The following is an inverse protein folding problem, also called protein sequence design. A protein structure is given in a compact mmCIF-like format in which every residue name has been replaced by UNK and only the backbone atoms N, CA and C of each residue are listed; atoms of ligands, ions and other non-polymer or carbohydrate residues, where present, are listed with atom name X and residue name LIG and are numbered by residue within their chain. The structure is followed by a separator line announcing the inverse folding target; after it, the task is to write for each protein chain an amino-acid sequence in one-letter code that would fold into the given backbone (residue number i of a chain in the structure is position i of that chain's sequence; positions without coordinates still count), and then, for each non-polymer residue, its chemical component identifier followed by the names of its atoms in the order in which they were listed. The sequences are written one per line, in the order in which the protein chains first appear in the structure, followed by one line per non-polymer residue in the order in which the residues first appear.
data_IF_819318436190
#
_entry.id   IF_819318436190
#
_cell.length_a   1.000
_cell.length_b   1.000
_cell.length_c   1.000
_cell.angle_alpha   90.00
_cell.angle_beta   90.00
_cell.angle_gamma   90.00
#
_symmetry.space_group_name_H-M   'P 1'
#
loop_
_entity.id
_entity.type
_entity.pdbx_description
1 polymer ?
#
# COMPACT_ATOMS: atom_id res chain seq x y z
N UNK A 1 -39.80 29.63 20.14
CA UNK A 1 -39.28 28.63 19.32
C UNK A 1 -38.18 28.25 19.29
N UNK A 2 -37.38 27.33 19.69
CA UNK A 2 -35.94 27.18 20.15
C UNK A 2 -36.18 25.64 18.76
N UNK A 3 -36.67 26.16 17.58
CA UNK A 3 -36.62 24.56 16.77
C UNK A 3 -35.85 25.49 15.64
N UNK A 4 -34.85 24.95 14.92
CA UNK A 4 -33.91 24.94 14.05
C UNK A 4 -32.69 25.31 14.12
N UNK A 5 -31.63 24.84 15.31
CA UNK A 5 -30.41 25.03 15.31
C UNK A 5 -29.50 24.34 14.79
N UNK A 6 -30.20 23.21 14.23
CA UNK A 6 -29.52 21.77 13.47
C UNK A 6 -29.50 21.73 12.28
N UNK A 7 -29.16 23.24 11.42
CA UNK A 7 -28.77 22.93 10.34
C UNK A 7 -27.59 21.95 10.27
N UNK A 8 -27.91 20.69 9.60
CA UNK A 8 -26.70 19.86 9.42
C UNK A 8 -26.08 20.83 8.03
N UNK A 9 -25.08 21.19 8.48
CA UNK A 9 -23.82 21.50 7.44
C UNK A 9 -24.21 20.51 5.97
N UNK A 10 -24.53 20.60 5.22
CA UNK A 10 -24.31 19.69 4.18
C UNK A 10 -22.44 19.67 3.68
N UNK A 11 -22.05 18.47 4.20
CA UNK A 11 -20.78 18.29 4.41
C UNK A 11 -20.64 18.82 2.84
N UNK A 12 -19.19 19.42 2.25
CA UNK A 12 -18.98 19.75 1.33
C UNK A 12 -17.51 18.68 0.57
N UNK A 13 -17.70 17.33 1.69
CA UNK A 13 -16.69 16.29 1.82
C UNK A 13 -17.60 15.07 0.91
N UNK A 14 -16.67 14.36 -0.13
CA UNK A 14 -17.85 13.05 -0.10
C UNK A 14 -17.87 12.24 0.54
N UNK A 15 -18.86 11.45 0.35
CA UNK A 15 -19.50 9.96 0.79
C UNK A 15 -18.98 9.08 0.69
N UNK A 16 -18.30 8.52 1.46
CA UNK A 16 -17.70 6.85 1.50
C UNK A 16 -18.91 5.89 0.58
N UNK A 17 -19.17 5.64 -0.31
CA UNK A 17 -19.83 4.78 -1.11
C UNK A 17 -19.80 3.08 -0.84
N UNK A 18 -18.89 2.75 -0.76
CA UNK A 18 -18.03 1.04 -0.48
C UNK A 18 -17.15 1.39 -0.23
N UNK A 19 -16.44 0.16 0.81
CA UNK A 19 -15.21 0.00 1.34
C UNK A 19 -14.68 -1.58 0.75
N UNK A 20 -13.85 -1.77 0.19
CA UNK A 20 -13.07 -3.52 0.61
C UNK A 20 -12.01 -3.28 0.72
N UNK A 21 -11.70 -4.69 1.13
CA UNK A 21 -10.27 -5.29 1.77
C UNK A 21 -9.77 -6.40 1.54
N UNK A 22 -8.80 -6.44 0.79
CA UNK A 22 -8.07 -7.47 1.03
C UNK A 22 -6.76 -7.71 1.86
N UNK A 23 -6.94 -8.72 2.92
CA UNK A 23 -5.93 -9.45 3.57
C UNK A 23 -4.97 -10.35 3.30
N UNK A 24 -3.98 -9.81 3.20
CA UNK A 24 -2.69 -11.24 3.12
C UNK A 24 -2.05 -11.39 4.65
N UNK A 25 -1.81 -12.84 4.72
CA UNK A 25 -1.55 -13.37 6.49
C UNK A 25 -0.82 -14.29 5.93
N UNK A 26 -0.58 -14.92 4.49
CA UNK A 26 0.68 -15.77 3.78
C UNK A 26 2.27 -14.97 3.70
N UNK A 27 3.04 -15.37 3.69
CA UNK A 27 4.34 -14.94 3.49
C UNK A 27 4.70 -14.75 1.86
N UNK A 28 5.23 -13.45 1.78
CA UNK A 28 5.20 -12.84 0.56
C UNK A 28 6.78 -12.72 0.42
N UNK A 29 8.04 -12.97 -0.32
CA UNK A 29 9.10 -12.95 -0.25
C UNK A 29 9.87 -12.75 -1.65
N UNK A 30 10.86 -11.99 -1.66
CA UNK A 30 11.07 -11.26 -2.93
C UNK A 30 12.97 -10.68 -2.88
N UNK A 31 13.47 -11.32 -3.47
CA UNK A 31 15.06 -10.33 -3.64
C UNK A 31 15.43 -9.92 -4.84
N UNK A 32 14.10 -9.40 -5.66
CA UNK A 32 14.47 -8.50 -7.07
C UNK A 32 14.85 -7.19 -6.77
N UNK A 33 15.85 -6.62 -7.48
CA UNK A 33 16.25 -5.68 -7.72
C UNK A 33 14.92 -4.44 -8.80
N UNK A 34 14.47 -5.18 -9.31
CA UNK A 34 12.96 -4.78 -10.01
C UNK A 34 12.07 -4.63 -9.63
N UNK A 35 10.73 -3.78 -9.28
CA UNK A 35 9.62 -4.24 -8.61
C UNK A 35 8.34 -5.05 -9.23
N UNK A 36 8.88 -6.34 -8.66
CA UNK A 36 7.16 -6.81 -8.72
C UNK A 36 6.18 -6.77 -8.27
N UNK A 37 5.16 -7.37 -8.34
CA UNK A 37 3.61 -7.61 -7.96
C UNK A 37 3.89 -8.57 -6.85
N UNK A 38 3.04 -7.68 -5.21
CA UNK A 38 2.89 -8.64 -4.60
C UNK A 38 1.41 -9.39 -4.89
N UNK A 39 2.01 -10.79 -4.93
CA UNK A 39 0.72 -11.86 -4.80
C UNK A 39 -0.07 -11.91 -3.65
N UNK A 40 -1.25 -11.93 -4.04
CA UNK A 40 -2.45 -12.17 -2.96
C UNK A 40 -2.80 -10.57 -1.98
N UNK A 41 -1.90 -9.28 -2.38
CA UNK A 41 -2.30 -8.03 -1.66
C UNK A 41 -2.73 -7.38 -2.93
N UNK A 42 -3.93 -7.46 -3.55
CA UNK A 42 -4.66 -6.97 -4.60
C UNK A 42 -6.21 -6.51 -4.71
N UNK A 43 -6.71 -5.54 -4.38
CA UNK A 43 -8.18 -5.04 -4.24
C UNK A 43 -8.34 -4.32 -5.43
N UNK A 44 -10.09 -5.35 -6.07
CA UNK A 44 -10.91 -4.47 -7.48
C UNK A 44 -11.69 -3.92 -6.89
N UNK A 45 -11.86 -2.98 -7.19
CA UNK A 45 -12.80 -2.28 -7.42
C UNK A 45 -13.82 -1.11 -8.17
N UNK A 46 -14.96 -0.99 -8.53
CA UNK A 46 -15.80 -0.03 -9.82
C UNK A 46 -16.23 0.79 -9.37
N UNK A 47 -15.96 2.28 -9.58
CA UNK A 47 -16.51 3.60 -9.40
C UNK A 47 -17.81 3.53 -10.22
N UNK A 48 -18.91 3.53 -9.06
CA UNK A 48 -20.44 3.81 -10.00
C UNK A 48 -20.36 5.26 -10.78
N UNK A 49 -19.44 5.93 -10.20
CA UNK A 49 -19.44 7.49 -11.52
C UNK A 49 -18.41 7.92 -11.52
N UNK A 50 -17.95 8.44 -12.57
CA UNK A 50 -16.37 8.66 -13.10
C UNK A 50 -16.09 9.77 -12.55
N UNK A 51 -17.02 10.96 -12.03
CA UNK A 51 -16.21 12.15 -11.26
C UNK A 51 -15.84 11.09 -9.54
N UNK A 52 -16.10 9.95 -9.39
CA UNK A 52 -16.25 9.29 -7.81
C UNK A 52 -14.25 9.32 -7.78
N UNK A 53 -14.00 9.21 -6.59
CA UNK A 53 -12.86 8.88 -6.53
C UNK A 53 -12.26 7.69 -5.80
N UNK A 54 -11.34 7.30 -5.82
CA UNK A 54 -11.06 5.99 -4.74
C UNK A 54 -9.56 6.35 -4.01
N UNK A 55 -10.40 5.88 -2.50
CA UNK A 55 -9.22 6.32 -1.65
C UNK A 55 -8.76 4.46 -1.61
N UNK A 56 -6.95 4.69 -2.03
CA UNK A 56 -6.56 3.86 -1.51
C UNK A 56 -5.46 3.82 0.43
N UNK A 57 -5.47 2.39 0.96
CA UNK A 57 -5.08 2.65 1.74
C UNK A 57 -4.37 1.34 2.17
N UNK A 58 -2.76 1.27 2.34
CA UNK A 58 -1.78 0.19 2.36
C UNK A 58 -1.43 0.06 3.45
N UNK A 59 -1.60 -1.07 4.43
CA UNK A 59 -0.74 -1.33 5.19
C UNK A 59 0.44 -2.60 5.10
N UNK A 60 1.90 -2.13 5.48
CA UNK A 60 2.48 -3.80 5.32
C UNK A 60 3.38 -3.73 6.63
N UNK A 61 3.16 -4.99 6.47
CA UNK A 61 4.14 -5.49 7.73
C UNK A 61 5.41 -6.74 7.52
N UNK A 62 6.23 -6.22 7.76
CA UNK A 62 7.52 -7.23 6.52
C UNK A 62 9.32 -6.72 7.77
N UNK A 63 9.89 -7.64 6.91
CA UNK A 63 11.81 -6.81 7.08
C UNK A 63 12.31 -7.40 6.02
N UNK A 64 13.48 -7.38 5.72
CA UNK A 64 14.55 -7.84 5.03
C UNK A 64 15.51 -8.82 5.62
N UNK A 65 16.19 -9.67 5.39
CA UNK A 65 17.13 -11.16 5.47
C UNK A 65 18.13 -10.71 6.00
N UNK A 66 18.44 -9.34 5.41
CA UNK A 66 20.19 -9.01 6.34
C UNK A 66 19.88 -7.61 7.15
N UNK A 67 20.76 -7.48 7.80
CA UNK A 67 20.93 -6.03 8.69
C UNK A 67 21.04 -4.74 7.66
N UNK A 68 20.29 -4.18 8.02
CA UNK A 68 20.65 -2.91 7.30
C UNK A 68 19.93 -2.87 5.76
N UNK A 69 19.62 -3.58 5.42
CA UNK A 69 18.49 -3.82 4.30
C UNK A 69 17.34 -3.00 3.90
N UNK A 70 17.00 -2.75 3.08
CA UNK A 70 15.58 -1.93 2.53
C UNK A 70 14.70 -2.20 1.51
N UNK A 71 13.73 -2.59 1.61
CA UNK A 71 12.63 -2.51 0.50
C UNK A 71 12.03 -1.61 0.59
N UNK A 72 11.61 -1.40 -0.97
CA UNK A 72 10.99 -0.48 -1.91
C UNK A 72 9.55 -0.72 -2.51
N UNK A 73 8.62 -0.06 -2.24
CA UNK A 73 7.32 -0.01 -2.57
C UNK A 73 6.79 0.64 -3.49
N UNK A 74 5.85 0.21 -4.51
CA UNK A 74 5.32 1.46 -4.99
C UNK A 74 3.44 0.61 -5.08
N UNK A 75 2.58 1.69 -4.73
CA UNK A 75 1.39 1.54 -5.60
C UNK A 75 1.32 0.86 -7.07
N UNK A 76 0.20 0.26 -7.23
CA UNK A 76 -0.06 0.21 -8.46
C UNK A 76 -1.17 -0.22 -8.79
N UNK A 77 -1.83 0.42 -10.05
CA UNK A 77 -3.36 0.11 -10.97
C UNK A 77 -3.47 -0.37 -11.54
N UNK A 78 -4.06 -1.54 -12.15
CA UNK A 78 -4.32 -2.76 -13.24
C UNK A 78 -2.72 -3.32 -13.31
N UNK A 79 -1.88 -3.86 -12.73
CA UNK A 79 -0.82 -3.88 -12.52
C UNK A 79 0.47 -3.25 -12.86
N UNK A 80 0.52 -1.53 -13.11
CA UNK A 80 1.07 -0.95 -13.67
C UNK A 80 1.34 0.44 -12.53
N UNK A 81 2.68 0.81 -12.14
CA UNK A 81 2.99 1.85 -11.11
C UNK A 81 2.18 2.72 -11.34
N UNK A 82 1.87 3.46 -10.15
CA UNK A 82 1.32 4.67 -10.17
C UNK A 82 2.22 5.37 -9.99
N UNK A 83 3.33 6.01 -10.93
CA UNK A 83 3.97 6.12 -10.88
C UNK A 83 3.90 8.14 -10.42
N UNK A 84 3.12 8.59 -11.05
CA UNK A 84 2.94 10.20 -11.00
C UNK A 84 2.87 10.80 -9.92
N UNK A 85 1.97 11.08 -8.91
CA UNK A 85 1.88 11.45 -8.07
C UNK A 85 2.02 10.71 -6.63
N UNK A 86 2.08 9.41 -7.20
CA UNK A 86 2.56 8.67 -6.04
C UNK A 86 3.81 8.51 -5.14
N UNK A 87 5.02 8.95 -5.87
CA UNK A 87 6.23 8.75 -5.66
C UNK A 87 6.94 10.03 -5.06
N UNK A 88 8.38 10.27 -4.81
CA UNK A 88 8.73 11.34 -4.59
C UNK A 88 9.36 11.77 -5.93
N UNK A 89 9.60 13.48 -5.65
CA UNK A 89 10.90 13.89 -6.65
C UNK A 89 12.05 13.81 -6.56
N UNK A 90 12.63 13.26 -7.68
CA UNK A 90 14.27 13.09 -7.71
C UNK A 90 14.84 14.29 -7.46
N UNK A 91 15.97 13.83 -6.55
CA UNK A 91 16.87 15.02 -5.99
C UNK A 91 18.40 14.91 -5.74
N UNK A 92 19.32 14.78 -6.75
CA UNK A 92 20.73 14.93 -6.65
C UNK A 92 20.89 13.42 -7.43
N UNK A 93 21.14 12.50 -6.20
CA UNK A 93 21.47 11.27 -6.16
C UNK A 93 20.08 10.36 -5.92
N UNK A 94 18.97 11.11 -5.38
CA UNK A 94 17.95 10.59 -4.56
C UNK A 94 17.14 10.05 -5.68
N UNK A 95 17.23 9.03 -6.77
CA UNK A 95 16.53 9.10 -7.54
C UNK A 95 14.96 8.56 -7.01
N UNK A 96 13.76 8.98 -8.04
CA UNK A 96 12.18 8.70 -7.95
C UNK A 96 11.78 7.30 -7.76
N UNK A 97 11.87 6.52 -6.70
CA UNK A 97 11.94 5.32 -6.88
C UNK A 97 11.41 4.52 -6.26
N UNK A 98 10.64 4.65 -5.87
CA UNK A 98 9.27 4.66 -4.70
C UNK A 98 8.19 5.38 -3.93
N UNK A 99 6.90 4.52 -3.85
CA UNK A 99 5.83 5.33 -2.88
C UNK A 99 6.34 5.34 -1.18
N UNK A 100 6.93 4.13 -1.05
CA UNK A 100 7.21 4.06 1.05
C UNK A 100 8.16 2.84 0.54
N UNK A 101 8.74 2.88 1.66
CA UNK A 101 9.87 2.15 1.69
C UNK A 101 10.06 1.75 3.46
N UNK A 102 10.66 0.48 4.03
CA UNK A 102 10.98 -0.19 5.26
C UNK A 102 12.42 -0.35 5.21
N UNK A 103 13.37 0.10 5.97
CA UNK A 103 14.58 -0.63 6.85
C UNK A 103 14.43 -1.13 7.84
N UNK A 104 15.34 -2.33 7.93
CA UNK A 104 15.34 -3.10 8.90
C UNK A 104 16.96 -3.18 9.44
N UNK A 105 16.96 -2.95 10.62
CA UNK A 105 18.16 -2.45 10.96
C UNK A 105 19.23 -4.19 11.68
N UNK A 106 18.25 -5.69 11.86
CA UNK A 106 18.46 -6.64 12.12
C UNK A 106 17.25 -7.29 11.53
N UNK A 107 17.61 -8.88 11.25
CA UNK A 107 16.64 -9.88 10.20
C UNK A 107 15.57 -10.46 10.80
N UNK A 108 15.92 -10.42 12.63
CA UNK A 108 14.40 -10.32 13.51
C UNK A 108 13.91 -9.48 13.70
N UNK A 109 13.66 -8.00 13.08
CA UNK A 109 12.94 -7.06 13.21
C UNK A 109 12.19 -7.09 11.54
N UNK A 110 10.84 -6.59 12.44
CA UNK A 110 10.04 -6.57 11.43
C UNK A 110 9.18 -4.59 11.53
N UNK A 111 9.10 -4.29 10.26
CA UNK A 111 8.80 -2.57 10.26
C UNK A 111 7.10 -2.77 9.75
N UNK A 112 6.89 -1.42 10.06
CA UNK A 112 5.02 -1.32 9.49
C UNK A 112 5.83 -0.05 7.96
N UNK A 113 4.70 -0.35 7.42
CA UNK A 113 5.17 0.86 6.37
C UNK A 113 3.33 0.58 5.77
N UNK A 114 2.64 1.86 6.07
CA UNK A 114 1.61 2.44 5.33
C UNK A 114 1.32 3.73 4.52
N UNK A 115 0.66 3.97 3.92
CA UNK A 115 0.25 5.21 2.31
C UNK A 115 -0.99 4.88 2.05
N UNK A 116 -1.06 5.96 2.14
CA UNK A 116 -3.05 6.74 2.06
C UNK A 116 -2.56 7.33 0.25
N UNK A 117 -3.80 6.98 -0.66
CA UNK A 117 -3.46 7.75 -1.85
C UNK A 117 -4.98 8.05 -2.28
N UNK A 118 -5.56 8.68 -2.80
CA UNK A 118 -6.85 9.19 -3.35
C UNK A 118 -6.53 9.44 -5.13
N UNK A 119 -7.03 8.30 -5.43
CA UNK A 119 -7.21 8.12 -7.22
C UNK A 119 -8.22 8.63 -8.03
N UNK A 120 -8.17 9.38 -9.01
CA UNK A 120 -8.83 9.70 -10.00
C UNK A 120 -9.42 8.56 -10.93
N UNK A 121 -10.01 7.95 -11.22
CA UNK A 121 -10.19 6.84 -12.49
C UNK A 121 -10.73 7.83 -13.31
N UNK A 122 -11.57 8.11 -13.38
CA UNK A 122 -12.14 9.25 -14.39
C UNK A 122 -13.02 8.26 -14.88
N UNK A 123 -13.56 7.02 -14.90
CA UNK A 123 -14.41 6.11 -15.24
C UNK A 123 -14.81 5.10 -14.64
N UNK A 124 -15.86 4.09 -15.42
CA UNK A 124 -16.82 3.10 -14.06
C UNK A 124 -16.38 1.60 -14.79
N UNK A 125 -14.78 1.83 -15.17
CA UNK A 125 -14.28 0.24 -15.49
C UNK A 125 -14.04 -0.37 -13.68
N UNK A 126 -13.78 -1.76 -14.25
CA UNK A 126 -13.00 -2.52 -12.86
C UNK A 126 -11.50 -2.10 -12.95
N UNK A 127 -11.29 -1.52 -11.93
CA UNK A 127 -9.53 -1.64 -11.12
C UNK A 127 -9.28 -2.17 -10.41
N UNK A 128 -8.39 -2.57 -10.42
CA UNK A 128 -7.45 -3.54 -9.34
C UNK A 128 -6.21 -3.18 -9.09
N UNK A 129 -5.99 -2.20 -7.60
CA UNK A 129 -5.23 -1.66 -7.11
C UNK A 129 -4.22 -2.92 -6.26
N UNK A 130 -3.35 -2.33 -6.25
CA UNK A 130 -2.37 -3.92 -5.61
C UNK A 130 -0.86 -2.73 -5.13
N UNK A 131 0.10 -3.77 -4.75
CA UNK A 131 1.45 -3.19 -4.19
C UNK A 131 3.00 -3.97 -4.82
N UNK A 132 3.63 -3.13 -5.37
CA UNK A 132 4.36 -3.63 -6.11
C UNK A 132 6.30 -3.22 -4.76
N UNK A 133 6.91 -4.53 -4.94
CA UNK A 133 7.93 -4.61 -4.16
C UNK A 133 9.53 -4.73 -4.74
N UNK A 134 10.60 -4.01 -4.40
CA UNK A 134 12.18 -4.67 -4.37
C UNK A 134 12.48 -4.53 -3.47
N UNK A 135 14.08 -5.67 -3.58
CA UNK A 135 14.74 -4.93 -2.58
C UNK A 135 16.20 -4.04 -3.21
N UNK A 136 16.88 -3.48 -2.67
CA UNK A 136 17.76 -2.69 -2.78
C UNK A 136 19.28 -3.48 -3.33
N UNK A 137 19.35 -4.45 -2.55
CA UNK A 137 20.31 -5.34 -2.21
C UNK A 137 19.74 -7.10 -2.25
N UNK A 138 20.73 -7.33 -3.78
CA UNK A 138 19.63 -8.83 -4.50
C UNK A 138 20.33 -9.87 -3.31
N UNK A 139 21.26 -9.55 -2.00
CA UNK A 139 21.86 -10.98 -1.79
C UNK A 139 21.12 -11.18 -0.86
N UNK A 140 19.90 -10.66 -0.53
CA UNK A 140 18.93 -10.70 0.71
C UNK A 140 17.75 -10.54 -0.34
N UNK A 141 16.54 -11.05 1.10
CA UNK A 141 15.48 -10.96 0.72
C UNK A 141 14.28 -9.79 1.33
N UNK A 142 13.43 -9.48 0.65
CA UNK A 142 12.45 -8.62 1.09
C UNK A 142 11.33 -9.37 1.55
N UNK A 143 10.61 -9.36 2.92
CA UNK A 143 9.29 -10.25 2.94
C UNK A 143 8.35 -9.41 3.56
N UNK A 144 7.01 -9.80 3.04
CA UNK A 144 6.05 -9.27 4.02
C UNK A 144 5.53 -10.47 4.78
N UNK A 145 4.37 -9.78 5.53
CA UNK A 145 3.67 -10.67 6.80
C UNK A 145 4.33 -11.66 7.65
N UNK A 146 5.38 -11.35 7.39
CA UNK A 146 6.84 -11.72 8.48
C UNK A 146 8.05 -11.07 9.17
N UNK A 147 8.68 -11.40 9.81
CA UNK A 147 10.00 -10.73 10.29
C UNK A 147 11.17 -10.87 8.72
N UNK A 148 12.03 -10.37 9.14
CA UNK A 148 13.00 -10.11 8.15
C UNK A 148 13.94 -11.70 7.79
N UNK A 149 13.94 -12.34 8.47
CA UNK A 149 14.15 -14.03 9.05
C UNK A 149 13.37 -15.14 8.51
N UNK A 150 12.11 -14.96 9.09
CA UNK A 150 11.27 -15.72 8.51
C UNK A 150 11.61 -17.06 9.19
N UNK A 151 12.29 -16.88 9.95
CA UNK A 151 12.15 -18.32 11.38
C UNK A 151 11.16 -18.50 12.34
N UNK A 152 11.51 -20.15 12.82
CA UNK A 152 10.48 -20.65 13.91
C UNK A 152 10.83 -20.08 15.10
N UNK A 153 11.29 -19.08 15.18
CA UNK A 153 11.10 -18.79 16.57
C UNK A 153 10.17 -17.61 17.45
N UNK A 154 9.32 -18.23 18.38
CA UNK A 154 8.76 -17.43 19.54
C UNK A 154 8.39 -16.07 19.34
N UNK A 155 9.85 -15.18 19.16
CA UNK A 155 9.93 -13.54 18.87
C UNK A 155 9.56 -13.23 17.42
N UNK A 156 8.96 -14.12 16.41
CA UNK A 156 8.77 -14.04 15.12
C UNK A 156 7.59 -14.11 14.75
N UNK A 157 7.15 -12.66 15.01
CA UNK A 157 5.57 -12.41 14.81
C UNK A 157 5.02 -12.73 13.36
N UNK A 158 3.91 -13.22 13.14
CA UNK A 158 3.34 -12.82 11.70
C UNK A 158 2.09 -12.09 11.61
N UNK A 159 2.27 -10.67 11.31
CA UNK A 159 1.64 -9.94 10.73
C UNK A 159 0.60 -9.71 9.61
N UNK A 160 -0.77 -9.43 9.64
CA UNK A 160 -1.35 -9.13 8.21
C UNK A 160 -1.18 -8.24 7.44
N UNK A 161 -0.46 -8.01 6.19
CA UNK A 161 -0.67 -6.61 5.42
C UNK A 161 -1.81 -6.57 4.72
N UNK A 162 -2.35 -5.09 5.05
CA UNK A 162 -3.88 -4.88 4.13
C UNK A 162 -3.86 -3.89 3.04
N UNK A 163 -4.63 -4.36 2.21
CA UNK A 163 -5.08 -3.29 0.75
C UNK A 163 -6.47 -3.05 1.05
N UNK A 164 -7.17 -1.67 1.51
CA UNK A 164 -8.60 -0.78 1.56
C UNK A 164 -8.73 -0.50 0.31
N UNK A 165 -9.77 -0.33 -0.31
CA UNK A 165 -9.99 0.77 -1.27
C UNK A 165 -11.49 0.89 -1.23
N UNK A 166 -11.79 2.53 -1.31
CA UNK A 166 -12.88 2.97 -0.95
C UNK A 166 -13.35 4.15 -1.96
N UNK A 167 -14.37 3.75 -2.29
CA UNK A 167 -15.35 4.81 -3.36
C UNK A 167 -15.33 5.57 -2.46
N UNK A 168 -15.22 7.11 -3.30
CA UNK A 168 -15.72 8.80 -2.45
C UNK A 168 -16.13 9.17 -3.33
N UNK A 169 -17.71 9.74 -3.21
CA UNK A 169 -18.46 10.43 -3.87
C UNK A 169 -17.82 11.85 -4.19
N UNK A 170 -17.75 12.13 -5.49
CA UNK A 170 -17.25 13.82 -5.69
C UNK A 170 -18.61 14.67 -4.70
#
# INVERSE_FOLDING_TARGET
GLGDVYKRQAGTGGKILQVLQTVKTDVFSTNSSSYVAVTGLTQAITAASTSNKILINVTLYGGCSGANNVAGFKLAKDSTAMDGNTIGAASGNNAQSGTFRFRTEAETQAEEASFMFLDTPADTNSHTYGVLMKVFNTSYYGRLCTTGENGNFNQHMRCPCTITVMEVSA
#
